data_IF_708688062159
#
_entry.id   IF_708688062159
#
_cell.length_a   1.000
_cell.length_b   1.000
_cell.length_c   1.000
_cell.angle_alpha   90.00
_cell.angle_beta   90.00
_cell.angle_gamma   90.00
#
_symmetry.space_group_name_H-M   'P 1'
#
loop_
_entity.id
_entity.type
_entity.pdbx_description
1 polymer ?
#
# COMPACT_ATOMS: atom_id res chain seq x y z
N UNK A 1 -37.03 11.84 12.07
CA UNK A 1 -35.68 12.07 13.24
C UNK A 1 -35.05 12.24 12.06
N UNK A 2 -34.21 13.40 12.62
CA UNK A 2 -33.01 14.01 11.21
C UNK A 2 -31.90 12.76 12.19
N UNK A 3 -31.30 12.36 11.02
CA UNK A 3 -29.83 11.36 11.17
C UNK A 3 -28.72 12.31 11.35
N UNK A 4 -28.75 12.51 12.84
CA UNK A 4 -26.84 13.21 13.17
C UNK A 4 -26.03 12.77 12.13
N UNK A 5 -25.47 11.71 12.11
CA UNK A 5 -24.37 11.67 11.20
C UNK A 5 -24.30 12.16 10.32
N UNK A 6 -25.71 12.24 9.26
CA UNK A 6 -25.66 13.27 7.49
C UNK A 6 -25.97 14.40 8.28
N UNK A 7 -26.46 15.23 9.54
CA UNK A 7 -26.34 16.16 9.33
C UNK A 7 -24.67 17.41 10.09
N UNK A 8 -24.07 16.39 10.50
CA UNK A 8 -23.12 16.46 11.88
C UNK A 8 -21.99 15.05 11.37
N UNK A 9 -21.34 15.41 10.34
CA UNK A 9 -20.82 14.02 10.22
C UNK A 9 -19.06 14.08 10.52
N UNK A 10 -19.03 15.38 10.76
CA UNK A 10 -17.39 15.52 11.30
C UNK A 10 -17.41 16.10 13.06
N UNK A 11 -16.42 14.93 13.28
CA UNK A 11 -16.51 15.01 14.78
C UNK A 11 -14.89 15.30 15.48
N UNK A 12 -13.88 15.49 14.47
CA UNK A 12 -12.47 15.25 14.82
C UNK A 12 -11.66 16.22 13.42
N UNK A 13 -10.88 16.91 14.07
CA UNK A 13 -9.76 17.52 13.47
C UNK A 13 -9.24 16.77 12.34
N UNK A 14 -8.89 16.94 11.10
CA UNK A 14 -8.24 16.37 10.09
C UNK A 14 -6.67 15.70 10.16
N UNK A 15 -6.02 16.92 11.56
CA UNK A 15 -4.19 17.21 11.67
C UNK A 15 -4.53 16.08 13.27
N UNK A 16 -4.90 15.89 14.24
CA UNK A 16 -4.95 15.01 15.31
C UNK A 16 -5.12 14.04 15.24
N UNK A 17 -5.45 13.36 16.28
CA UNK A 17 -5.38 11.79 16.40
C UNK A 17 -6.71 12.42 16.83
N UNK A 18 -7.91 11.43 15.94
CA UNK A 18 -8.99 11.34 16.02
C UNK A 18 -9.72 10.64 17.93
N UNK A 19 -10.22 11.48 18.27
CA UNK A 19 -10.83 11.45 19.70
C UNK A 19 -12.20 10.58 19.90
N UNK A 20 -13.29 11.03 18.59
CA UNK A 20 -14.32 10.46 19.01
C UNK A 20 -15.06 9.76 17.67
N UNK A 21 -16.07 8.61 17.66
CA UNK A 21 -16.57 8.13 16.66
C UNK A 21 -17.70 7.80 16.59
N UNK A 22 -18.48 7.91 15.78
CA UNK A 22 -19.81 7.26 16.03
C UNK A 22 -19.93 5.66 15.96
N UNK A 23 -20.78 5.19 17.11
CA UNK A 23 -21.31 3.50 17.05
C UNK A 23 -21.69 3.41 15.93
N UNK A 24 -20.81 1.92 15.76
CA UNK A 24 -21.99 1.31 14.11
C UNK A 24 -22.72 0.19 14.49
N UNK A 25 -23.72 -0.21 13.84
CA UNK A 25 -24.42 -1.42 14.23
C UNK A 25 -23.60 -3.04 13.95
N UNK A 26 -24.02 -3.62 13.63
CA UNK A 26 -23.32 -5.07 13.09
C UNK A 26 -23.35 -5.17 11.15
N UNK A 27 -24.66 -4.24 11.12
CA UNK A 27 -24.48 -4.02 9.74
C UNK A 27 -23.41 -2.63 8.98
N UNK A 28 -22.91 -2.18 10.30
CA UNK A 28 -21.74 -1.16 9.98
C UNK A 28 -22.62 0.47 9.31
N UNK A 29 -23.63 0.81 9.85
CA UNK A 29 -24.31 1.39 9.66
C UNK A 29 -24.33 2.66 11.29
N UNK A 30 -24.45 3.71 11.33
CA UNK A 30 -24.33 4.44 12.74
C UNK A 30 -25.49 4.49 13.60
N UNK A 31 -25.12 4.26 14.83
CA UNK A 31 -26.72 4.30 15.56
C UNK A 31 -26.81 5.42 16.12
N UNK A 32 -26.13 6.47 15.84
CA UNK A 32 -26.45 7.54 16.81
C UNK A 32 -25.71 8.11 17.60
N UNK A 33 -25.43 6.95 18.64
CA UNK A 33 -24.42 6.96 19.38
C UNK A 33 -23.08 7.77 19.56
N UNK A 34 -22.59 8.55 19.90
CA UNK A 34 -21.41 9.11 19.52
C UNK A 34 -20.77 8.40 21.52
N UNK A 35 -19.49 7.51 20.40
CA UNK A 35 -18.20 7.73 21.40
C UNK A 35 -16.93 7.87 21.59
N UNK A 36 -16.79 8.51 22.74
CA UNK A 36 -15.29 9.08 23.42
C UNK A 36 -14.15 8.47 23.23
N UNK A 37 -13.77 7.66 22.58
CA UNK A 37 -12.29 7.27 22.09
C UNK A 37 -12.43 7.31 20.42
N UNK A 38 -11.07 7.16 20.06
CA UNK A 38 -10.47 6.55 19.30
C UNK A 38 -10.91 5.26 18.80
N UNK A 39 -11.84 5.42 17.38
CA UNK A 39 -12.33 4.03 16.76
C UNK A 39 -11.23 2.64 16.67
N UNK A 40 -11.55 1.88 17.23
CA UNK A 40 -10.52 0.35 17.09
C UNK A 40 -10.33 0.15 15.66
N UNK A 41 -9.60 -0.39 15.10
CA UNK A 41 -9.11 -1.12 14.02
C UNK A 41 -10.25 -2.53 14.01
N UNK A 42 -11.50 -2.63 13.19
CA UNK A 42 -12.01 -3.63 13.37
C UNK A 42 -12.63 -4.20 11.64
N UNK A 43 -13.44 -5.04 11.82
CA UNK A 43 -13.34 -5.79 10.30
C UNK A 43 -15.22 -5.67 10.20
N UNK A 44 -15.35 -4.24 9.50
CA UNK A 44 -16.84 -3.99 9.45
C UNK A 44 -16.47 -3.03 7.88
N UNK A 45 -17.39 -3.67 7.23
CA UNK A 45 -17.21 -2.78 6.04
C UNK A 45 -18.75 -1.86 6.05
N UNK A 46 -18.37 -0.74 6.65
CA UNK A 46 -19.51 0.41 6.83
C UNK A 46 -19.15 0.93 5.37
N UNK A 47 -20.62 0.31 4.37
CA UNK A 47 -20.71 0.70 3.06
C UNK A 47 -22.38 0.25 3.24
N UNK A 48 -23.45 1.22 3.02
CA UNK A 48 -24.97 1.15 2.66
C UNK A 48 -24.95 0.40 1.30
N UNK A 49 -25.62 -0.43 0.96
CA UNK A 49 -26.02 -0.84 -0.65
C UNK A 49 -26.59 -0.08 -1.25
N UNK A 50 -26.38 0.55 -2.16
CA UNK A 50 -27.25 1.35 -2.67
C UNK A 50 -28.31 0.78 -3.62
N UNK A 51 -29.56 1.23 -3.25
CA UNK A 51 -30.77 0.88 -3.76
C UNK A 51 -30.80 1.05 -5.55
N UNK A 52 -30.68 -0.15 -5.56
CA UNK A 52 -30.61 0.07 -7.69
C UNK A 52 -30.97 1.10 -8.31
N UNK A 53 -29.85 1.88 -8.99
CA UNK A 53 -30.11 2.12 -10.36
C UNK A 53 -29.13 2.23 -11.36
N UNK A 54 -30.19 2.20 -12.51
CA UNK A 54 -29.09 1.58 -13.65
C UNK A 54 -28.16 2.95 -14.45
N UNK A 55 -26.67 2.20 -14.91
CA UNK A 55 -25.97 2.64 -15.78
C UNK A 55 -25.46 3.88 -15.61
N UNK A 56 -24.19 4.10 -15.98
CA UNK A 56 -23.94 5.33 -16.85
C UNK A 56 -22.06 4.53 -16.28
N UNK A 57 -21.53 4.11 -17.57
CA UNK A 57 -19.66 4.37 -17.30
C UNK A 57 -19.16 5.43 -17.08
N UNK A 58 -18.61 5.55 -15.98
CA UNK A 58 -17.25 6.01 -15.46
C UNK A 58 -17.30 5.46 -14.00
N UNK A 59 -16.05 4.80 -13.62
CA UNK A 59 -15.32 4.87 -12.40
C UNK A 59 -16.55 3.57 -11.42
N UNK A 60 -15.85 2.40 -11.36
CA UNK A 60 -17.14 1.12 -10.60
C UNK A 60 -16.75 1.36 -9.46
N UNK A 61 -17.88 2.13 -8.58
CA UNK A 61 -18.05 1.90 -7.42
C UNK A 61 -18.16 0.97 -7.02
N UNK A 62 -17.21 -0.02 -6.51
CA UNK A 62 -17.45 -1.35 -5.95
C UNK A 62 -17.92 -2.11 -4.55
N UNK A 63 -19.81 -2.26 -5.17
CA UNK A 63 -20.44 -2.33 -4.03
C UNK A 63 -19.68 -4.11 -3.44
N UNK A 64 -19.38 -3.86 -2.23
CA UNK A 64 -19.43 -4.81 -1.70
C UNK A 64 -20.39 -5.65 -0.52
N UNK A 65 -21.09 -6.70 -1.47
CA UNK A 65 -21.26 -8.06 -0.87
C UNK A 65 -20.50 -9.22 0.69
N UNK A 66 -21.07 -8.78 1.74
CA UNK A 66 -20.32 -9.77 2.42
C UNK A 66 -20.14 -11.53 2.72
N UNK A 67 -18.74 -11.77 2.45
CA UNK A 67 -17.73 -11.95 3.43
C UNK A 67 -18.40 -13.26 4.14
N UNK A 68 -19.26 -13.86 4.45
CA UNK A 68 -19.82 -15.08 4.58
C UNK A 68 -19.30 -16.71 4.32
N UNK A 69 -18.29 -16.41 3.50
CA UNK A 69 -17.27 -17.25 3.22
C UNK A 69 -15.80 -17.38 3.61
N UNK A 70 -15.75 -18.16 4.60
CA UNK A 70 -14.33 -18.87 4.33
C UNK A 70 -13.27 -18.08 4.69
N UNK A 71 -13.28 -17.25 5.74
CA UNK A 71 -12.60 -16.47 6.69
C UNK A 71 -12.29 -16.94 7.95
N UNK A 72 -12.09 -18.39 8.65
CA UNK A 72 -11.53 -18.45 9.58
C UNK A 72 -11.41 -17.49 10.76
N UNK A 73 -12.63 -17.55 11.72
CA UNK A 73 -12.47 -16.55 13.03
C UNK A 73 -11.30 -15.63 13.38
N UNK A 74 -10.60 -17.23 13.41
CA UNK A 74 -9.11 -16.87 13.73
C UNK A 74 -8.38 -15.64 13.03
N UNK A 75 -7.70 -15.60 11.80
CA UNK A 75 -7.62 -14.92 11.33
C UNK A 75 -7.77 -13.58 11.00
N UNK A 76 -9.12 -13.41 10.66
CA UNK A 76 -9.67 -11.61 11.22
C UNK A 76 -9.46 -10.54 12.37
N UNK A 77 -9.73 -12.15 13.30
CA UNK A 77 -8.82 -11.68 15.11
C UNK A 77 -7.56 -11.17 15.01
N UNK A 78 -7.07 -11.92 14.29
CA UNK A 78 -5.40 -11.74 14.23
C UNK A 78 -4.85 -10.44 13.81
N UNK A 79 -5.64 -10.06 12.41
CA UNK A 79 -5.14 -9.00 11.84
C UNK A 79 -5.62 -8.04 12.29
N UNK A 80 -6.66 -7.84 12.92
CA UNK A 80 -7.86 -6.96 13.93
C UNK A 80 -6.62 -6.60 14.96
N UNK A 81 -6.13 -7.69 15.92
CA UNK A 81 -5.03 -7.36 16.87
C UNK A 81 -3.90 -6.67 17.03
N UNK A 82 -3.44 -7.15 15.60
CA UNK A 82 -1.60 -6.13 15.30
C UNK A 82 -2.34 -5.55 15.04
N UNK A 83 -2.91 -4.78 13.75
CA UNK A 83 -3.25 -3.25 13.76
C UNK A 83 -3.50 -2.55 14.86
N UNK A 84 -4.01 -2.70 15.91
CA UNK A 84 -4.49 -2.02 17.33
C UNK A 84 -3.30 -2.14 18.02
N UNK A 85 -2.48 -3.46 17.98
CA UNK A 85 -1.32 -3.41 18.89
C UNK A 85 -0.17 -2.55 18.37
N UNK A 86 0.15 -2.44 17.02
CA UNK A 86 1.09 -1.67 16.40
C UNK A 86 0.49 -0.17 16.88
N UNK A 87 -0.87 0.09 16.71
CA UNK A 87 -0.87 1.71 17.03
C UNK A 87 -1.13 2.23 17.94
N UNK A 88 -1.13 1.04 19.16
CA UNK A 88 -1.21 1.63 20.49
C UNK A 88 0.41 1.44 21.02
N UNK A 89 1.49 1.04 20.04
CA UNK A 89 3.17 0.81 20.44
C UNK A 89 3.56 2.35 19.85
N UNK A 90 3.16 2.55 18.77
CA UNK A 90 2.99 3.96 17.72
C UNK A 90 2.89 4.80 18.27
N UNK A 91 1.67 4.97 18.84
CA UNK A 91 1.14 6.15 19.64
C UNK A 91 1.61 6.58 21.19
N UNK A 92 2.23 5.09 22.02
CA UNK A 92 2.86 5.25 23.24
C UNK A 92 4.23 5.68 22.91
N UNK A 93 4.95 5.49 21.36
CA UNK A 93 6.60 6.08 21.05
C UNK A 93 6.38 7.35 20.82
N UNK A 94 5.03 7.75 19.94
CA UNK A 94 4.75 9.44 19.30
C UNK A 94 5.03 10.30 20.66
N UNK A 95 4.33 10.08 21.78
CA UNK A 95 3.85 10.54 22.93
C UNK A 95 5.48 10.77 23.98
N UNK A 96 6.83 10.20 23.66
CA UNK A 96 7.44 10.17 24.39
C UNK A 96 8.57 11.63 24.08
N UNK A 97 8.25 12.28 25.35
CA UNK A 97 8.40 13.78 25.41
C UNK A 97 9.87 14.48 24.89
N UNK A 98 10.87 13.68 24.90
CA UNK A 98 12.24 14.20 24.05
C UNK A 98 12.02 13.15 23.00
N UNK A 99 12.97 13.95 22.11
CA UNK A 99 12.99 13.41 20.70
C UNK A 99 14.48 12.28 20.64
N UNK A 100 14.99 12.66 21.83
CA UNK A 100 16.39 11.55 21.62
C UNK A 100 15.96 10.11 22.40
N UNK A 101 14.44 9.76 22.86
CA UNK A 101 13.74 8.72 23.24
C UNK A 101 13.43 8.21 22.10
N UNK A 102 13.53 8.45 21.03
CA UNK A 102 12.37 7.81 19.63
C UNK A 102 13.88 6.89 19.25
N UNK A 103 14.51 6.42 19.77
CA UNK A 103 15.62 5.43 19.10
C UNK A 103 15.54 5.29 17.57
N UNK A 104 15.15 6.57 16.84
CA UNK A 104 15.52 6.39 14.97
C UNK A 104 17.23 7.51 15.33
N UNK A 105 17.14 7.36 13.86
CA UNK A 105 18.31 8.19 13.11
C UNK A 105 18.10 9.58 13.43
N UNK A 106 19.41 9.99 13.56
CA UNK A 106 19.34 11.81 13.40
C UNK A 106 18.46 12.33 12.21
N UNK A 107 18.43 11.98 11.22
CA UNK A 107 17.31 12.35 10.09
C UNK A 107 16.16 12.30 9.97
N UNK A 108 15.72 10.91 10.68
CA UNK A 108 14.43 10.47 11.13
C UNK A 108 13.64 11.50 11.78
N UNK A 109 14.51 11.69 13.23
CA UNK A 109 14.10 12.13 14.11
C UNK A 109 14.06 13.53 13.68
N UNK A 110 14.72 14.37 12.79
CA UNK A 110 14.72 15.76 12.29
C UNK A 110 13.22 15.62 11.27
N UNK A 111 13.29 14.66 10.63
CA UNK A 111 11.60 14.61 9.73
C UNK A 111 10.54 14.21 10.32
N UNK A 112 10.39 13.85 11.88
CA UNK A 112 9.32 13.44 12.74
C UNK A 112 9.04 14.82 13.19
N UNK A 113 10.63 15.44 13.46
CA UNK A 113 9.56 17.02 14.21
C UNK A 113 9.29 17.59 13.22
N UNK A 114 10.08 17.72 11.94
CA UNK A 114 9.42 18.59 10.89
C UNK A 114 7.49 18.33 10.80
N UNK A 115 7.44 17.22 10.47
CA UNK A 115 5.98 16.95 10.17
C UNK A 115 5.28 16.77 11.26
N UNK A 116 5.57 16.52 12.47
CA UNK A 116 4.78 16.80 13.73
C UNK A 116 4.60 18.07 14.62
N UNK A 117 5.57 19.31 14.66
CA UNK A 117 5.79 20.44 15.01
C UNK A 117 6.39 21.70 13.94
N UNK A 118 6.30 21.41 12.86
CA UNK A 118 6.71 22.20 11.40
C UNK A 118 5.14 23.12 11.68
N UNK A 119 5.77 24.85 11.01
CA UNK A 119 4.26 25.64 11.43
C UNK A 119 4.45 25.81 9.50
N UNK A 120 3.80 24.52 8.73
CA UNK A 120 3.58 25.04 7.53
C UNK A 120 2.70 26.30 6.86
N UNK A 121 3.46 26.58 5.91
CA UNK A 121 2.70 27.90 5.34
C UNK A 121 1.84 27.37 4.53
N UNK A 122 1.84 26.61 3.67
CA UNK A 122 0.52 25.78 2.79
C UNK A 122 -0.11 24.51 3.68
N UNK A 123 -0.12 23.50 2.53
CA UNK A 123 -0.78 22.40 2.84
C UNK A 123 0.12 21.63 3.82
N UNK A 124 -0.43 21.75 5.23
CA UNK A 124 0.33 20.40 6.00
C UNK A 124 0.07 18.59 6.09
N UNK A 125 0.60 18.16 6.30
CA UNK A 125 -0.09 16.96 6.29
C UNK A 125 -1.07 16.12 6.91
N UNK A 126 -2.00 15.69 6.81
CA UNK A 126 -2.81 15.23 7.91
C UNK A 126 -2.86 13.99 9.21
N UNK A 127 -3.11 14.12 9.87
CA UNK A 127 -2.60 13.02 10.80
C UNK A 127 -2.32 11.87 10.40
N UNK A 128 -3.68 11.17 9.52
CA UNK A 128 -3.52 9.84 9.05
C UNK A 128 -2.01 9.19 7.83
N UNK A 129 -1.74 10.44 7.18
CA UNK A 129 -0.55 10.31 6.76
C UNK A 129 0.42 10.13 7.28
N UNK A 130 0.78 11.30 8.25
CA UNK A 130 1.90 11.23 9.45
C UNK A 130 1.99 9.86 10.04
N UNK A 131 0.60 9.47 10.64
CA UNK A 131 0.68 8.01 11.14
C UNK A 131 0.96 6.54 10.47
N UNK A 132 0.93 7.10 8.90
CA UNK A 132 0.78 5.81 8.16
C UNK A 132 2.32 6.08 7.96
N UNK A 133 3.14 7.04 7.94
CA UNK A 133 4.64 6.96 7.73
C UNK A 133 5.33 6.40 8.97
N UNK A 134 4.71 7.36 9.98
CA UNK A 134 5.40 6.79 11.56
C UNK A 134 5.25 5.44 12.03
N UNK A 135 3.83 4.55 11.29
CA UNK A 135 4.58 3.31 11.56
C UNK A 135 5.46 2.35 10.87
N UNK A 136 5.87 2.70 9.41
CA UNK A 136 6.81 2.17 8.75
C UNK A 136 7.98 2.45 9.22
N UNK A 137 8.45 3.50 10.15
CA UNK A 137 9.60 3.97 10.69
C UNK A 137 9.90 3.35 11.40
N UNK A 138 8.17 3.31 12.88
CA UNK A 138 8.80 2.65 13.80
C UNK A 138 9.04 1.21 13.82
N UNK A 139 8.47 0.19 13.22
CA UNK A 139 8.87 -1.08 11.99
C UNK A 139 10.00 -1.10 11.48
N UNK A 140 10.83 -0.27 11.58
CA UNK A 140 12.09 -0.50 10.36
C UNK A 140 12.83 0.02 11.71
N UNK A 141 13.73 1.22 12.37
CA UNK A 141 14.04 1.62 13.07
C UNK A 141 14.17 1.22 14.98
N UNK A 142 12.82 1.03 15.37
CA UNK A 142 12.26 0.95 16.45
C UNK A 142 12.18 -0.70 17.41
N UNK A 143 10.77 -0.91 16.58
CA UNK A 143 10.75 -2.30 16.96
C UNK A 143 11.65 -3.30 17.07
N UNK A 144 12.71 -3.56 15.91
CA UNK A 144 14.08 -4.32 16.07
C UNK A 144 14.90 -4.19 17.46
N UNK A 145 14.43 -3.40 18.24
CA UNK A 145 15.28 -2.69 19.45
C UNK A 145 14.58 -2.72 20.73
N UNK A 146 13.43 -3.57 20.16
CA UNK A 146 12.14 -2.65 21.55
C UNK A 146 11.72 -4.77 21.33
N UNK A 147 11.40 -4.89 22.97
CA UNK A 147 10.59 -6.30 23.14
C UNK A 147 9.44 -6.23 23.22
N UNK A 148 8.20 -5.05 22.94
CA UNK A 148 7.15 -4.97 22.31
C UNK A 148 7.20 -5.48 20.79
N UNK A 149 8.44 -4.82 20.22
CA UNK A 149 8.34 -5.17 18.62
C UNK A 149 8.97 -6.16 18.05
N UNK A 150 9.48 -7.34 18.86
CA UNK A 150 9.78 -8.49 18.30
C UNK A 150 8.81 -9.48 17.76
N UNK A 151 7.60 -9.22 18.64
CA UNK A 151 6.14 -10.05 18.62
C UNK A 151 5.64 -9.95 17.73
N UNK A 152 5.73 -8.44 17.08
CA UNK A 152 4.99 -7.65 15.92
C UNK A 152 5.63 -8.24 14.73
N UNK A 153 7.24 -8.04 14.70
CA UNK A 153 8.03 -8.67 13.12
C UNK A 153 8.09 -9.67 13.06
N UNK A 154 7.80 -10.36 14.26
CA UNK A 154 7.64 -12.08 13.50
C UNK A 154 6.15 -12.52 13.12
N UNK A 155 5.06 -11.73 13.66
CA UNK A 155 3.73 -12.13 12.73
C UNK A 155 3.91 -11.45 11.51
N UNK A 156 4.42 -10.43 11.44
CA UNK A 156 4.75 -9.66 10.11
C UNK A 156 5.65 -10.04 9.08
N UNK A 157 6.45 -10.88 9.71
CA UNK A 157 7.65 -12.20 8.84
C UNK A 157 6.36 -13.35 8.61
N UNK A 158 5.70 -14.08 9.61
CA UNK A 158 4.62 -15.40 9.08
C UNK A 158 3.97 -14.86 8.40
N UNK A 159 3.17 -13.79 8.40
CA UNK A 159 2.01 -13.44 7.04
C UNK A 159 2.79 -13.41 5.86
N UNK A 160 3.72 -12.62 6.21
CA UNK A 160 4.39 -12.73 4.85
C UNK A 160 4.99 -13.83 4.21
N UNK A 161 5.52 -15.07 4.63
CA UNK A 161 6.10 -16.18 4.55
C UNK A 161 4.81 -17.00 3.93
N UNK A 162 3.62 -16.84 4.59
CA UNK A 162 2.78 -17.89 4.01
C UNK A 162 1.84 -17.36 2.61
N UNK A 163 1.43 -15.76 2.96
CA UNK A 163 1.14 -15.52 1.80
C UNK A 163 1.76 -15.05 0.36
N UNK A 164 3.54 -14.44 0.49
CA UNK A 164 4.39 -14.34 -0.46
C UNK A 164 5.47 -14.38 0.65
N UNK A 165 5.97 -16.17 0.09
CA UNK A 165 7.03 -16.07 0.57
C UNK A 165 8.57 -15.99 -0.34
N UNK A 166 8.52 -14.98 -1.65
CA UNK A 166 9.57 -14.14 -1.93
C UNK A 166 9.32 -13.20 -1.69
N UNK A 167 8.15 -12.03 -0.93
CA UNK A 167 8.16 -10.67 -0.69
C UNK A 167 8.34 -10.23 0.91
N UNK A 168 8.93 -9.35 1.33
CA UNK A 168 8.44 -8.72 2.74
C UNK A 168 7.53 -7.70 2.01
N UNK A 169 6.11 -7.63 2.50
CA UNK A 169 5.42 -6.74 2.48
C UNK A 169 5.07 -6.02 3.39
N UNK A 170 4.38 -5.01 3.45
CA UNK A 170 3.68 -3.84 4.51
C UNK A 170 2.66 -3.06 3.96
N UNK A 171 1.35 -3.48 4.32
CA UNK A 171 0.62 -2.48 4.19
C UNK A 171 0.02 -1.65 4.98
N UNK A 172 -0.40 -0.81 4.38
CA UNK A 172 -0.77 0.72 5.03
C UNK A 172 -2.17 1.21 4.50
N UNK A 173 -3.51 0.91 5.25
CA UNK A 173 -4.24 1.11 4.74
C UNK A 173 -5.25 2.69 4.99
N UNK A 174 -5.25 3.24 3.84
CA UNK A 174 -5.65 4.67 3.76
C UNK A 174 -6.68 5.42 3.25
N UNK A 175 -8.03 5.62 3.77
CA UNK A 175 -9.24 5.97 2.82
C UNK A 175 -8.76 7.02 1.75
N UNK A 176 -9.66 6.45 0.26
CA UNK A 176 -9.55 6.85 -0.88
C UNK A 176 -9.94 8.46 -0.68
N UNK A 177 -8.53 9.05 -1.05
CA UNK A 177 -8.64 11.01 -1.26
C UNK A 177 -7.99 11.32 0.22
N UNK A 178 -8.16 10.21 0.88
CA UNK A 178 -6.72 10.90 2.34
C UNK A 178 -5.62 11.29 2.09
N UNK A 179 -4.62 11.09 1.04
CA UNK A 179 -3.87 11.80 0.48
C UNK A 179 -2.86 10.62 0.43
N UNK A 180 -2.82 9.37 -0.55
CA UNK A 180 -1.62 8.06 -0.47
C UNK A 180 -0.39 8.61 -1.02
N UNK A 181 -0.84 9.49 -2.01
CA UNK A 181 0.38 10.06 -2.29
C UNK A 181 1.41 10.60 -1.73
N UNK A 182 1.04 11.71 -0.67
CA UNK A 182 1.62 12.17 0.45
C UNK A 182 2.43 11.24 0.99
N UNK A 183 1.96 9.96 1.45
CA UNK A 183 3.08 9.24 2.30
C UNK A 183 4.02 8.64 1.26
N UNK A 184 3.57 8.31 0.27
CA UNK A 184 4.89 7.49 -0.60
C UNK A 184 5.95 8.61 -0.90
N UNK A 185 6.01 10.13 -0.41
CA UNK A 185 6.30 11.21 -0.90
C UNK A 185 7.33 10.88 0.23
N UNK A 186 6.63 10.90 1.87
CA UNK A 186 6.94 11.23 2.84
C UNK A 186 8.28 9.93 3.26
N UNK A 187 7.48 8.60 2.37
CA UNK A 187 8.40 7.32 2.95
C UNK A 187 9.58 7.44 2.05
N UNK A 188 9.47 7.79 0.80
CA UNK A 188 10.62 8.35 -0.12
C UNK A 188 11.52 8.99 0.47
N UNK A 189 11.00 10.33 0.83
CA UNK A 189 12.46 11.22 1.51
C UNK A 189 12.93 10.97 2.86
N UNK A 190 12.40 9.76 3.42
CA UNK A 190 12.60 9.33 4.89
C UNK A 190 14.01 8.28 4.39
N UNK A 191 13.60 7.34 3.70
CA UNK A 191 14.42 6.55 2.67
C UNK A 191 15.74 7.08 2.46
N UNK A 192 15.58 7.77 1.28
CA UNK A 192 16.27 8.52 0.37
C UNK A 192 17.60 9.47 1.21
N UNK A 193 16.92 10.60 2.33
CA UNK A 193 17.47 11.38 3.23
C UNK A 193 18.66 10.41 4.15
N UNK A 194 17.83 8.84 5.14
CA UNK A 194 19.00 8.00 5.53
C UNK A 194 19.72 7.93 4.72
N UNK A 195 19.70 7.15 3.19
CA UNK A 195 20.48 6.53 2.24
C UNK A 195 21.58 7.48 2.30
N UNK A 196 21.56 8.47 1.79
CA UNK A 196 22.52 9.45 1.75
C UNK A 196 23.50 9.85 2.81
N UNK A 197 22.89 9.95 3.65
CA UNK A 197 23.54 10.55 5.03
C UNK A 197 24.29 9.15 5.88
N UNK A 198 23.95 8.03 5.79
CA UNK A 198 24.34 6.81 5.91
C UNK A 198 24.50 5.68 4.93
N UNK A 199 25.61 5.84 4.30
CA UNK A 199 25.73 4.85 3.17
C UNK A 199 26.25 3.66 3.13
N UNK A 200 26.75 3.57 4.56
CA UNK A 200 26.65 1.53 4.95
C UNK A 200 25.66 1.54 5.49
N UNK A 201 24.66 2.00 6.01
CA UNK A 201 23.23 1.35 6.28
C UNK A 201 22.86 0.21 5.49
N UNK A 202 22.44 -0.55 5.31
CA UNK A 202 21.40 -1.30 4.53
C UNK A 202 19.99 -1.55 5.36
N UNK A 203 19.59 -0.38 5.60
CA UNK A 203 18.17 -0.36 6.41
C UNK A 203 17.12 0.49 5.03
N UNK A 204 18.35 1.40 4.75
CA UNK A 204 17.44 2.34 3.67
C UNK A 204 18.17 1.98 2.26
N UNK A 205 17.42 2.62 1.49
CA UNK A 205 17.47 3.04 0.21
C UNK A 205 17.18 4.24 -0.93
N UNK A 206 17.75 4.31 -1.57
CA UNK A 206 17.80 5.93 -2.87
C UNK A 206 17.21 4.89 -3.64
N UNK A 207 16.98 3.83 -4.08
CA UNK A 207 16.11 3.47 -5.40
C UNK A 207 14.93 3.04 -5.01
N UNK A 208 13.76 3.51 -5.90
CA UNK A 208 12.46 3.19 -5.77
C UNK A 208 11.48 2.98 -6.77
N UNK A 209 10.90 1.67 -7.28
CA UNK A 209 9.53 1.47 -7.78
C UNK A 209 8.59 1.38 -7.65
N UNK A 210 7.81 2.66 -7.89
CA UNK A 210 6.41 2.95 -7.48
C UNK A 210 5.35 2.33 -9.08
N UNK A 211 4.72 1.21 -8.84
CA UNK A 211 3.99 0.52 -9.40
C UNK A 211 2.97 1.08 -9.30
N UNK A 212 1.70 1.49 -10.28
CA UNK A 212 0.41 1.48 -10.25
C UNK A 212 -0.40 0.79 -11.16
N UNK A 213 -1.51 0.73 -10.72
CA UNK A 213 -2.90 -0.18 -11.47
C UNK A 213 -2.92 0.07 -13.26
N UNK A 214 -3.18 1.60 -13.27
CA UNK A 214 -3.41 2.31 -14.69
C UNK A 214 -2.83 3.33 -14.79
N UNK A 215 -2.47 3.50 -16.38
CA UNK A 215 -1.76 4.15 -17.06
C UNK A 215 -1.55 5.95 -16.35
N UNK A 216 -3.25 6.36 -16.79
CA UNK A 216 -3.94 7.56 -15.61
C UNK A 216 -3.35 7.90 -14.34
N UNK A 217 -3.45 6.62 -13.42
CA UNK A 217 -2.98 7.10 -12.06
C UNK A 217 -1.38 7.04 -12.01
N UNK A 218 -0.43 5.61 -12.76
CA UNK A 218 0.68 6.23 -13.21
C UNK A 218 1.38 7.76 -13.64
N UNK A 219 0.72 8.31 -14.34
CA UNK A 219 1.01 10.28 -14.92
C UNK A 219 0.67 10.29 -13.47
N UNK A 220 -0.23 10.66 -12.74
CA UNK A 220 -0.11 11.67 -11.88
C UNK A 220 0.73 11.27 -10.71
N UNK A 221 1.36 10.29 -10.90
CA UNK A 221 2.31 9.75 -9.61
C UNK A 221 4.05 10.64 -9.85
N UNK A 222 3.86 11.59 -11.36
CA UNK A 222 4.87 12.42 -11.31
C UNK A 222 5.18 13.22 -10.53
N UNK A 223 4.72 13.91 -9.39
CA UNK A 223 4.44 14.29 -8.63
C UNK A 223 5.78 14.26 -7.32
N UNK A 224 5.88 12.35 -7.49
CA UNK A 224 6.97 11.96 -6.44
C UNK A 224 8.34 11.87 -7.23
N UNK A 225 8.66 12.52 -8.74
CA UNK A 225 9.66 12.72 -8.81
C UNK A 225 10.13 14.29 -7.97
N UNK A 226 11.27 14.62 -7.46
CA UNK A 226 12.26 15.55 -6.99
C UNK A 226 12.42 16.97 -7.75
N UNK A 227 12.86 16.29 -8.43
CA UNK A 227 12.40 17.52 -10.00
C UNK A 227 11.18 17.73 -10.49
N UNK A 228 9.91 17.44 -10.41
CA UNK A 228 9.29 17.99 -10.94
C UNK A 228 8.58 18.86 -10.46
N UNK A 229 8.09 20.00 -11.53
CA UNK A 229 7.77 21.24 -10.95
C UNK A 229 6.64 21.45 -10.06
N UNK A 230 5.80 20.78 -10.47
CA UNK A 230 4.25 20.38 -9.06
C UNK A 230 5.29 19.14 -8.02
N UNK A 231 6.48 18.79 -7.77
CA UNK A 231 6.45 18.18 -6.69
C UNK A 231 6.05 18.28 -5.23
N UNK A 232 5.81 17.50 -4.73
CA UNK A 232 4.90 16.86 -3.55
C UNK A 232 6.48 17.38 -2.38
N UNK A 233 7.25 17.50 -2.45
CA UNK A 233 8.65 17.86 -1.37
C UNK A 233 8.69 19.10 -1.34
N UNK A 234 8.57 19.71 -2.24
CA UNK A 234 8.61 21.26 -2.17
C UNK A 234 7.09 21.84 -2.25
N UNK A 235 5.98 21.59 -2.89
CA UNK A 235 5.12 22.44 -2.72
C UNK A 235 4.07 21.99 -1.18
N UNK A 236 4.45 20.95 -0.81
CA UNK A 236 3.94 20.45 0.37
C UNK A 236 4.85 20.51 2.04
N UNK A 237 6.18 21.50 1.70
CA UNK A 237 6.73 21.28 2.41
C UNK A 237 7.45 20.42 3.39
N UNK A 238 7.46 19.44 2.62
CA UNK A 238 7.29 17.75 3.08
C UNK A 238 8.73 17.25 4.08
N UNK A 239 9.81 18.65 3.40
CA UNK A 239 11.36 17.88 3.52
C UNK A 239 11.76 19.18 4.48
N UNK A 240 12.99 19.19 5.35
CA UNK A 240 13.27 20.56 6.15
C UNK A 240 14.18 20.95 4.74
N UNK A 241 14.50 22.40 4.42
CA UNK A 241 14.89 23.23 3.04
C UNK A 241 16.50 22.35 2.88
N UNK A 242 17.19 22.49 4.37
CA UNK A 242 18.24 22.00 4.39
C UNK A 242 18.80 20.86 4.10
N UNK A 243 17.38 19.62 3.71
CA UNK A 243 17.64 17.94 3.33
C UNK A 243 17.07 18.06 1.85
N UNK A 244 16.39 19.06 1.72
CA UNK A 244 16.05 18.39 0.10
C UNK A 244 17.07 18.79 -1.33
N UNK A 245 17.50 19.21 -1.48
CA UNK A 245 18.91 18.80 -1.70
C UNK A 245 18.99 16.87 -2.10
N UNK A 246 19.20 16.32 -0.79
CA UNK A 246 19.18 15.05 -0.71
C UNK A 246 18.42 14.11 -1.59
N UNK A 247 17.38 14.55 -1.57
CA UNK A 247 16.36 13.93 -2.70
C UNK A 247 16.43 13.69 -3.87
N UNK A 248 17.61 14.86 -4.65
CA UNK A 248 18.01 14.72 -5.91
C UNK A 248 18.87 13.04 -6.50
N UNK A 249 19.33 12.61 -5.28
CA UNK A 249 20.05 11.35 -5.42
C UNK A 249 18.75 10.24 -5.08
N UNK A 250 17.65 10.25 -4.96
CA UNK A 250 16.74 9.59 -5.26
C UNK A 250 16.53 9.08 -6.60
N UNK A 251 15.97 7.77 -6.92
CA UNK A 251 16.50 7.21 -8.42
C UNK A 251 14.63 6.57 -8.27
N UNK A 252 13.52 7.11 -8.99
CA UNK A 252 12.10 6.97 -8.68
C UNK A 252 12.30 6.68 -10.08
N UNK A 253 11.72 5.48 -9.96
CA UNK A 253 10.84 4.64 -11.79
C UNK A 253 9.21 4.48 -11.27
N UNK A 254 8.66 4.96 -12.17
CA UNK A 254 7.13 5.02 -11.90
C UNK A 254 6.55 3.98 -12.94
N UNK A 255 6.00 2.95 -12.61
CA UNK A 255 5.44 2.40 -13.80
C UNK A 255 3.99 1.61 -13.29
N UNK A 256 3.44 0.79 -14.91
CA UNK A 256 2.14 0.25 -14.65
C UNK A 256 2.63 -1.14 -14.60
N UNK A 257 1.86 -1.92 -13.91
CA UNK A 257 2.09 -3.30 -13.92
C UNK A 257 2.45 -4.23 -14.96
N UNK A 258 1.57 -3.57 -16.00
CA UNK A 258 1.68 -4.24 -17.37
C UNK A 258 2.67 -4.52 -18.17
N UNK A 259 3.34 -3.43 -17.75
CA UNK A 259 5.04 -3.43 -18.23
C UNK A 259 5.73 -4.52 -17.88
N UNK A 260 5.42 -5.25 -16.71
CA UNK A 260 6.11 -6.22 -16.53
C UNK A 260 5.92 -7.22 -17.51
N UNK A 261 4.64 -7.30 -18.61
CA UNK A 261 4.61 -8.51 -19.46
C UNK A 261 5.81 -8.93 -20.47
N UNK A 262 6.33 -9.60 -20.13
CA UNK A 262 7.71 -10.10 -20.94
C UNK A 262 6.92 -10.03 -22.41
N UNK A 263 7.62 -9.49 -23.47
CA UNK A 263 7.36 -9.09 -24.89
C UNK A 263 8.14 -10.12 -26.00
N UNK A 264 7.65 -10.35 -27.17
CA UNK A 264 8.45 -11.21 -27.86
C UNK A 264 9.57 -9.87 -28.81
N UNK A 265 11.13 -10.57 -28.81
CA UNK A 265 12.19 -9.78 -29.17
C UNK A 265 12.62 -10.00 -30.74
N UNK A 266 11.56 -11.21 -31.42
CA UNK A 266 11.72 -10.84 -33.07
C UNK A 266 10.00 -11.59 -33.31
N UNK A 267 9.15 -10.50 -33.87
CA UNK A 267 8.41 -10.87 -34.60
C UNK A 267 8.39 -11.88 -35.68
N UNK A 268 7.89 -13.34 -35.56
CA UNK A 268 8.50 -14.16 -36.45
C UNK A 268 6.51 -14.66 -37.23
N UNK A 269 6.59 -14.72 -38.18
CA UNK A 269 5.23 -15.37 -38.21
C UNK A 269 5.16 -16.66 -38.06
N UNK A 270 3.86 -17.52 -38.26
CA UNK A 270 3.64 -18.88 -37.56
C UNK A 270 4.82 -19.78 -38.49
N UNK A 271 4.65 -19.39 -39.55
CA UNK A 271 5.48 -19.98 -40.83
C UNK A 271 6.95 -19.97 -40.95
N UNK A 272 7.49 -18.34 -40.64
CA UNK A 272 9.10 -18.37 -40.14
C UNK A 272 10.01 -19.52 -38.57
N UNK A 273 8.87 -19.13 -37.95
CA UNK A 273 8.58 -20.05 -36.52
C UNK A 273 8.86 -21.46 -36.87
N UNK A 274 8.14 -22.21 -37.77
CA UNK A 274 8.21 -23.62 -38.26
C UNK A 274 9.43 -23.65 -38.72
N UNK A 275 9.75 -23.04 -39.70
CA UNK A 275 11.15 -23.02 -40.53
C UNK A 275 12.14 -22.92 -39.89
N UNK A 276 12.41 -21.55 -39.31
CA UNK A 276 13.47 -21.51 -38.36
C UNK A 276 13.62 -22.87 -37.17
N UNK A 277 12.51 -23.24 -36.26
CA UNK A 277 12.81 -24.67 -35.68
C UNK A 277 12.78 -26.07 -36.19
N UNK A 278 12.56 -26.11 -37.53
CA UNK A 278 12.85 -27.19 -38.17
C UNK A 278 12.25 -28.14 -38.15
N UNK A 279 12.34 -29.67 -38.63
CA UNK A 279 11.59 -30.84 -38.02
C UNK A 279 11.79 -31.54 -36.74
N UNK A 280 12.71 -30.79 -36.24
CA UNK A 280 13.43 -31.50 -34.65
C UNK A 280 13.95 -30.97 -33.29
N UNK A 281 14.10 -29.47 -33.81
CA UNK A 281 14.54 -28.69 -33.38
C UNK A 281 14.26 -27.91 -32.28
N UNK A 282 14.88 -27.26 -31.06
CA UNK A 282 14.05 -27.05 -30.13
C UNK A 282 13.51 -25.33 -30.32
N UNK A 283 12.40 -25.67 -29.21
CA UNK A 283 11.33 -24.13 -29.32
C UNK A 283 12.89 -23.17 -29.46
N UNK A 284 12.16 -22.30 -30.54
CA UNK A 284 12.67 -20.50 -30.69
C UNK A 284 12.09 -20.21 -28.95
N UNK A 285 13.16 -20.05 -28.26
CA UNK A 285 12.95 -18.57 -27.67
C UNK A 285 13.27 -17.73 -28.02
N UNK A 286 11.65 -17.05 -28.55
CA UNK A 286 11.98 -15.35 -28.45
C UNK A 286 11.92 -14.04 -27.99
N UNK A 287 11.01 -15.30 -26.69
CA UNK A 287 10.55 -14.18 -25.72
C UNK A 287 11.70 -13.12 -24.93
N UNK A 288 11.96 -12.00 -24.50
CA UNK A 288 12.53 -11.11 -23.58
C UNK A 288 12.71 -12.05 -22.25
N UNK A 289 13.95 -11.86 -21.42
CA UNK A 289 13.64 -12.48 -20.49
C UNK A 289 13.82 -11.49 -19.39
N UNK A 290 13.63 -12.05 -17.69
CA UNK A 290 13.25 -11.13 -17.02
C UNK A 290 14.03 -9.83 -17.05
N UNK A 291 15.20 -10.11 -17.03
CA UNK A 291 16.40 -9.28 -16.66
C UNK A 291 16.56 -8.00 -18.06
N UNK A 292 15.80 -8.63 -19.11
CA UNK A 292 15.73 -7.74 -20.43
C UNK A 292 14.35 -6.49 -20.03
N UNK A 293 13.43 -7.46 -19.79
CA UNK A 293 12.12 -6.78 -19.59
C UNK A 293 12.44 -5.91 -18.21
N UNK A 294 13.08 -6.11 -17.06
CA UNK A 294 13.63 -5.06 -15.76
C UNK A 294 14.41 -3.67 -16.80
N UNK A 295 15.30 -4.23 -17.93
CA UNK A 295 16.38 -3.12 -18.12
C UNK A 295 15.13 -2.52 -18.88
N UNK A 296 14.49 -2.59 -19.98
CA UNK A 296 13.01 -1.91 -20.49
C UNK A 296 12.52 -0.96 -19.23
N UNK A 297 11.85 -2.00 -17.97
CA UNK A 297 10.77 -1.30 -17.71
C UNK A 297 11.49 -0.22 -16.41
N UNK A 298 12.61 -0.05 -16.15
CA UNK A 298 13.13 0.44 -15.01
C UNK A 298 14.66 0.72 -15.23
N UNK A 299 15.11 1.10 -16.60
CA UNK A 299 16.35 1.32 -16.73
C UNK A 299 17.37 1.96 -15.78
N UNK A 300 16.97 2.98 -15.06
CA UNK A 300 17.35 3.32 -13.78
C UNK A 300 17.41 3.14 -13.20
N UNK A 301 16.72 1.77 -12.41
CA UNK A 301 17.16 1.08 -10.87
C UNK A 301 18.52 0.01 -11.17
N UNK A 302 18.60 -0.07 -12.79
CA UNK A 302 19.55 -1.06 -13.38
C UNK A 302 21.03 -1.09 -12.08
N UNK A 303 21.22 -2.12 -11.91
CA UNK A 303 23.02 -1.78 -11.13
C UNK A 303 22.79 -1.58 -9.48
N UNK A 304 21.58 -1.42 -9.34
CA UNK A 304 20.86 -0.51 -7.45
C UNK A 304 20.42 -2.39 -7.49
N UNK A 305 20.97 -2.00 -5.73
CA UNK A 305 20.61 -3.02 -4.94
C UNK A 305 19.64 -2.85 -3.83
N UNK A 306 19.06 -3.47 -3.00
CA UNK A 306 18.19 -3.47 -1.97
C UNK A 306 17.20 -1.97 -2.70
N UNK A 307 16.34 -2.56 -3.54
CA UNK A 307 15.20 -1.30 -4.01
C UNK A 307 13.99 -1.86 -3.27
N UNK A 308 13.42 -0.58 -2.80
CA UNK A 308 12.16 -0.78 -2.01
C UNK A 308 11.13 -0.29 -2.92
N UNK A 309 10.04 -1.32 -3.46
CA UNK A 309 8.52 -0.95 -4.07
C UNK A 309 7.36 -0.34 -3.29
N UNK A 310 7.07 0.43 -4.14
CA UNK A 310 5.74 1.35 -3.73
C UNK A 310 4.50 1.27 -4.51
N UNK A 311 3.78 0.04 -3.66
CA UNK A 311 2.16 -0.12 -4.68
C UNK A 311 1.34 0.76 -4.74
N UNK A 312 0.89 1.34 -5.50
CA UNK A 312 -0.48 2.15 -5.33
C UNK A 312 -1.93 1.64 -5.82
N UNK A 313 -2.83 1.28 -4.70
CA UNK A 313 -3.82 0.21 -5.05
C UNK A 313 -3.66 -1.19 -5.11
N UNK A 314 -2.77 -1.40 -3.58
CA UNK A 314 -2.14 -2.66 -4.18
C UNK A 314 -3.37 -4.00 -3.69
N UNK A 315 -4.18 -3.92 -3.76
CA UNK A 315 -5.77 -4.58 -3.73
C UNK A 315 -5.48 -5.33 -5.61
N UNK A 316 -5.04 -4.91 -6.26
CA UNK A 316 -4.53 -5.65 -7.33
C UNK A 316 -3.17 -6.55 -7.29
N UNK A 317 -2.83 -6.45 -6.60
CA UNK A 317 -0.80 -7.04 -6.42
C UNK A 317 -1.29 -8.11 -4.88
N UNK A 318 -1.81 -9.27 -5.24
CA UNK A 318 -1.63 -10.43 -4.26
C UNK A 318 -1.35 -12.07 -5.34
N UNK A 319 -0.73 -12.87 -4.27
CA UNK A 319 -0.49 -14.47 -4.69
C UNK A 319 -1.70 -15.13 -4.54
N UNK A 320 -2.59 -15.68 -5.44
CA UNK A 320 -3.66 -16.81 -5.41
C UNK A 320 -3.58 -17.71 -4.32
N UNK A 321 -4.45 -17.91 -4.11
CA UNK A 321 -4.22 -19.48 -3.50
C UNK A 321 -4.56 -20.60 -4.13
N UNK A 322 -4.05 -21.70 -3.96
CA UNK A 322 -4.68 -23.08 -5.14
C UNK A 322 -6.35 -23.33 -4.56
N UNK A 323 -7.36 -23.39 -5.24
CA UNK A 323 -8.46 -23.85 -4.89
C UNK A 323 -8.41 -25.17 -4.02
N UNK A 324 -9.44 -25.26 -3.26
CA UNK A 324 -9.90 -26.31 -1.96
C UNK A 324 -10.91 -26.84 -2.75
N UNK A 325 -10.94 -28.32 -2.49
CA UNK A 325 -12.33 -29.01 -3.09
C UNK A 325 -13.56 -28.59 -2.47
N UNK A 326 -13.81 -28.07 -0.99
CA UNK A 326 -14.84 -27.16 -0.71
C UNK A 326 -15.36 -25.65 -1.07
N UNK A 327 -13.97 -25.07 -2.26
CA UNK A 327 -14.59 -24.37 -2.73
C UNK A 327 -15.61 -23.78 -3.82
N UNK A 328 -16.41 -22.68 -3.81
CA UNK A 328 -17.81 -22.91 -4.59
C UNK A 328 -17.20 -21.77 -5.96
N UNK A 329 -17.60 -23.01 -6.73
CA UNK A 329 -17.58 -22.36 -8.43
C UNK A 329 -17.92 -20.98 -8.84
N UNK A 330 -17.44 -20.11 -9.05
CA UNK A 330 -17.98 -19.00 -9.30
C UNK A 330 -18.13 -19.19 -10.79
N UNK A 331 -19.68 -18.65 -11.18
CA UNK A 331 -20.30 -18.59 -12.20
C UNK A 331 -20.52 -17.50 -13.48
N UNK A 332 -20.62 -17.68 -14.84
CA UNK A 332 -21.15 -16.56 -15.71
C UNK A 332 -19.82 -15.37 -15.82
N UNK A 333 -20.41 -14.45 -15.38
CA UNK A 333 -19.67 -13.26 -15.49
C UNK A 333 -18.82 -12.94 -14.30
N UNK A 334 -19.31 -13.54 -13.26
CA UNK A 334 -18.40 -13.56 -11.51
C UNK A 334 -17.05 -14.00 -11.55
N UNK A 335 -16.86 -15.36 -12.67
CA UNK A 335 -15.96 -15.96 -12.97
C UNK A 335 -14.92 -15.33 -14.00
N UNK A 336 -15.47 -14.61 -14.91
CA UNK A 336 -14.66 -14.27 -16.10
C UNK A 336 -14.06 -12.59 -14.97
N UNK A 337 -14.90 -12.38 -14.32
CA UNK A 337 -14.23 -11.03 -13.74
C UNK A 337 -13.18 -11.51 -12.88
N UNK A 338 -13.30 -12.51 -12.42
CA UNK A 338 -12.05 -13.28 -11.16
C UNK A 338 -11.15 -13.68 -12.05
N UNK A 339 -11.37 -13.99 -13.11
CA UNK A 339 -9.83 -14.77 -13.59
C UNK A 339 -9.34 -13.76 -14.71
N UNK A 340 -9.53 -12.53 -14.78
CA UNK A 340 -9.03 -11.55 -15.13
C UNK A 340 -8.48 -10.84 -14.14
N UNK A 341 -9.12 -10.87 -12.70
CA UNK A 341 -8.28 -10.45 -11.62
C UNK A 341 -6.79 -10.68 -11.16
N UNK A 342 -7.21 -11.90 -11.41
CA UNK A 342 -6.00 -13.02 -10.78
C UNK A 342 -5.03 -12.80 -11.85
N UNK A 343 -5.25 -12.69 -13.58
CA UNK A 343 -4.49 -12.73 -14.55
C UNK A 343 -3.15 -11.50 -14.09
N UNK A 344 -4.20 -10.14 -13.80
CA UNK A 344 -3.43 -8.91 -13.36
C UNK A 344 -2.54 -9.28 -12.12
N UNK A 345 -3.07 -9.64 -10.43
CA UNK A 345 -2.27 -10.27 -10.35
C UNK A 345 -1.05 -10.60 -10.07
N UNK A 346 -1.33 -11.96 -11.02
CA UNK A 346 -0.33 -12.69 -10.89
C UNK A 346 0.69 -12.19 -12.08
N UNK A 347 0.39 -11.50 -13.00
CA UNK A 347 1.26 -10.31 -13.53
C UNK A 347 1.87 -9.16 -12.74
N UNK A 348 1.63 -9.20 -11.89
CA UNK A 348 1.94 -7.71 -11.22
C UNK A 348 2.98 -8.12 -10.31
N UNK A 349 2.51 -9.22 -9.18
CA UNK A 349 3.33 -9.86 -8.58
C UNK A 349 4.45 -10.87 -8.80
N UNK A 350 4.48 -11.05 -9.71
CA UNK A 350 5.48 -12.24 -10.75
C UNK A 350 6.80 -10.94 -11.36
N UNK A 351 6.58 -9.99 -11.78
CA UNK A 351 7.12 -8.89 -12.15
C UNK A 351 8.05 -8.45 -10.85
N UNK A 352 7.31 -8.52 -9.57
CA UNK A 352 8.32 -8.15 -8.44
C UNK A 352 9.25 -9.15 -8.16
N UNK A 353 8.55 -10.64 -8.11
CA UNK A 353 9.61 -11.33 -7.72
C UNK A 353 10.72 -11.52 -8.66
N UNK A 354 10.47 -11.15 -10.36
CA UNK A 354 11.23 -10.72 -10.91
C UNK A 354 12.67 -9.43 -10.56
N UNK A 355 11.85 -9.07 -9.83
CA UNK A 355 13.04 -7.57 -9.30
C UNK A 355 13.46 -7.95 -8.09
N UNK A 356 12.65 -8.96 -7.18
CA UNK A 356 13.64 -9.43 -6.12
C UNK A 356 15.13 -10.05 -6.22
N UNK A 357 14.77 -11.49 -7.64
CA UNK A 357 15.54 -11.83 -7.89
C UNK A 357 16.53 -11.44 -8.74
N UNK A 358 16.82 -10.65 -9.12
CA UNK A 358 17.64 -10.15 -10.34
C UNK A 358 18.20 -9.12 -9.90
N UNK A 359 17.28 -7.88 -9.14
CA UNK A 359 18.36 -6.39 -8.48
C UNK A 359 18.20 -5.98 -6.67
N UNK A 360 17.28 -7.38 -6.12
CA UNK A 360 17.09 -7.33 -4.95
C UNK A 360 16.16 -6.31 -4.24
N UNK A 361 15.84 -6.62 -3.28
CA UNK A 361 14.50 -6.10 -2.60
C UNK A 361 14.93 -5.99 -1.49
N UNK A 362 14.37 -4.63 -0.72
CA UNK A 362 14.51 -4.76 0.35
C UNK A 362 13.03 -4.76 1.27
N UNK A 363 12.11 -4.05 0.83
CA UNK A 363 10.96 -4.16 0.97
C UNK A 363 9.63 -3.62 0.24
N UNK A 364 8.26 -4.21 0.38
CA UNK A 364 7.53 -3.79 -0.38
C UNK A 364 6.33 -2.29 0.91
N UNK A 365 5.98 -1.65 -0.02
CA UNK A 365 5.02 -0.71 1.19
C UNK A 365 3.76 -0.76 0.18
N UNK A 366 2.66 -1.33 0.63
CA UNK A 366 1.58 -1.41 -0.15
C UNK A 366 0.54 -0.96 0.20
N UNK A 367 0.05 0.48 -0.56
CA UNK A 367 -0.97 1.39 -0.03
C UNK A 367 -2.19 1.46 -1.28
N UNK A 368 -3.19 1.15 0.14
CA UNK A 368 -4.53 0.79 -0.83
C UNK A 368 -5.65 0.98 0.10
N UNK A 369 -6.87 1.75 -0.30
CA UNK A 369 -7.83 1.99 0.51
C UNK A 369 -8.57 0.79 1.21
N UNK A 370 -8.44 -0.52 0.51
CA UNK A 370 -9.12 -1.48 0.39
C UNK A 370 -8.06 -2.67 0.27
N UNK A 371 -7.03 -2.72 0.98
CA UNK A 371 -5.92 -4.12 1.04
C UNK A 371 -6.65 -5.19 1.63
N UNK A 372 -7.35 -5.69 0.43
CA UNK A 372 -8.15 -6.94 0.70
C UNK A 372 -7.64 -7.92 -0.05
N UNK A 373 -8.56 -9.18 0.04
CA UNK A 373 -8.96 -9.60 -1.37
C UNK A 373 -9.66 -10.30 -2.39
N UNK A 374 -9.74 -10.23 -3.20
CA UNK A 374 -10.67 -10.20 -4.34
C UNK A 374 -11.33 -11.24 -4.73
N UNK A 375 -12.68 -11.65 -5.07
CA UNK A 375 -12.90 -12.74 -5.41
C UNK A 375 -12.29 -13.54 -6.27
N UNK A 376 -12.64 -14.74 -5.83
CA UNK A 376 -11.96 -15.95 -6.89
C UNK A 376 -10.33 -15.51 -6.94
N UNK A 377 -9.43 -14.89 -5.61
CA UNK A 377 -8.36 -15.04 -5.38
C UNK A 377 -7.88 -16.49 -4.79
N UNK A 378 -8.69 -17.41 -4.42
CA UNK A 378 -8.60 -18.39 -3.52
C UNK A 378 -8.74 -17.98 -1.85
N UNK A 379 -8.67 -16.68 -1.34
CA UNK A 379 -9.02 -16.11 -0.30
C UNK A 379 -10.75 -15.99 0.01
N UNK A 380 -11.06 -15.66 1.52
CA UNK A 380 -12.48 -14.97 1.61
C UNK A 380 -12.03 -13.85 1.45
N UNK A 381 -13.00 -13.06 0.12
CA UNK A 381 -13.22 -11.75 -0.04
C UNK A 381 -13.46 -10.76 0.46
N UNK A 382 -12.73 -9.66 0.35
CA UNK A 382 -13.14 -8.75 1.42
C UNK A 382 -12.26 -8.94 2.97
N UNK A 383 -11.25 -10.36 2.86
CA UNK A 383 -10.67 -10.16 4.61
C UNK A 383 -9.41 -9.41 3.66
N UNK A 384 -8.82 -8.85 4.55
CA UNK A 384 -7.75 -8.04 5.07
C UNK A 384 -6.50 -8.66 4.34
N UNK A 385 -5.21 -8.20 3.85
CA UNK A 385 -3.60 -8.40 3.99
C UNK A 385 -3.42 -8.82 5.01
N UNK A 386 -2.83 -10.21 5.55
CA UNK A 386 -2.25 -10.53 7.10
C UNK A 386 -0.66 -9.58 7.40
N UNK A 387 -0.08 -8.93 6.30
CA UNK A 387 0.53 -7.94 6.24
C UNK A 387 0.45 -6.17 6.62
N UNK A 388 -1.16 -6.42 6.79
CA UNK A 388 -1.32 -4.71 7.14
C UNK A 388 -1.63 -4.38 8.18
N UNK A 389 -0.23 -3.87 8.83
CA UNK A 389 -0.12 -2.96 10.01
C UNK A 389 -0.72 -2.16 10.36
N UNK A 390 -1.11 -0.56 9.53
CA UNK A 390 -1.92 0.30 9.25
C UNK A 390 -3.52 0.78 9.22
N UNK A 391 -4.75 0.98 9.65
CA UNK A 391 -5.82 1.32 9.16
C UNK A 391 -6.37 2.67 9.87
N UNK A 392 -6.62 3.35 8.79
CA UNK A 392 -6.81 4.57 8.78
C UNK A 392 -8.10 4.74 7.96
N UNK A 393 -9.56 4.05 8.61
CA UNK A 393 -10.86 3.70 7.36
C UNK A 393 -11.43 5.10 6.85
N UNK A 394 -12.64 4.24 5.88
CA UNK A 394 -13.52 5.88 5.82
C UNK A 394 -14.06 6.47 6.24
N UNK A 395 -14.69 5.70 7.42
CA UNK A 395 -15.44 6.08 8.65
C UNK A 395 -14.42 7.20 9.56
N UNK A 396 -13.47 6.51 9.49
CA UNK A 396 -12.32 7.71 10.32
C UNK A 396 -11.83 8.93 9.34
N UNK A 397 -12.17 8.91 7.86
CA UNK A 397 -11.36 9.87 7.25
C UNK A 397 -12.71 10.76 6.87
N UNK A 398 -13.84 10.66 7.69
CA UNK A 398 -15.70 11.22 6.98
C UNK A 398 -15.44 11.76 8.11
N UNK A 399 -15.35 11.15 9.32
CA UNK A 399 -15.77 11.63 10.57
C UNK A 399 -14.14 12.89 10.99
N UNK A 400 -13.34 13.06 10.08
CA UNK A 400 -12.04 13.77 10.54
C UNK A 400 -12.28 14.88 9.03
N UNK A 401 -13.43 14.90 8.34
CA UNK A 401 -13.56 15.91 7.27
C UNK A 401 -12.53 15.85 5.77
N UNK A 402 -11.59 14.59 6.19
CA UNK A 402 -10.83 14.55 5.15
C UNK A 402 -11.52 14.00 3.39
N UNK A 403 -12.66 13.16 4.17
CA UNK A 403 -13.25 12.59 2.65
C UNK A 403 -14.59 13.11 3.51
N UNK A 404 -15.32 13.35 1.63
CA UNK A 404 -16.97 13.82 1.67
C UNK A 404 -17.92 12.26 2.54
N UNK A 405 -18.75 12.45 2.65
CA UNK A 405 -19.98 11.60 2.35
C UNK A 405 -20.43 11.35 1.11
N UNK A 406 -20.14 10.00 0.85
CA UNK A 406 -20.80 9.62 -0.35
C UNK A 406 -22.27 10.22 -1.18
#
# INVERSE_FOLDING_TARGET
>A
MSNLFFERPILNSPYDLPAKHWELDASGQPTQKLIESRRPAQFITAIPKPKKRKRSDTQEEIVFDEGKGISTKSQQYETTWIINEVRGQVNTWRNLPNPSQWKVTPETQRLLQHWRHHKFSGIRPFFCQVEAAETAIWLTEVAPRSASGEGILEHLRRANNDANPELIRLALKLATGAGKTTVMAMLIAWQTINAVRRPASKHFTRGFLVCAPGLTIKDRLRVLQPNDPDSYYKDRELVPSDMIDELDRAKIVITNYHAFKLRERIELSAGGRSLLQGRGGDELNTRETEGQMLQRVMPGLMGMKNLMVINDEAHHCYREKPSEPDDEDLKGDERREAEKNNEAARLWISGLEAVKRKLGLGRIIDLSATPFFLGGSGYAEGTLFPWTMSDFSLMDAIECGIVKLP
#
